data_IF_901606454994
#
_entry.id   IF_901606454994
#
_cell.length_a   1.000
_cell.length_b   1.000
_cell.length_c   1.000
_cell.angle_alpha   90.00
_cell.angle_beta   90.00
_cell.angle_gamma   90.00
#
_symmetry.space_group_name_H-M   'P 1'
#
loop_
_entity.id
_entity.type
_entity.pdbx_description
1 polymer ?
#
# COMPACT_ATOMS: atom_id res chain seq x y z
N UNK A 1 -7.52 8.80 -7.52
CA UNK A 1 -6.43 8.84 -8.17
C UNK A 1 -6.23 10.03 -8.32
N UNK A 2 -5.10 10.80 -9.12
CA UNK A 2 -4.94 12.43 -9.07
C UNK A 2 -5.27 12.71 -10.45
N UNK A 3 -5.08 11.87 -11.26
CA UNK A 3 -5.52 11.92 -12.70
C UNK A 3 -5.28 13.54 -13.44
N UNK A 4 -3.44 13.37 -13.45
CA UNK A 4 -3.33 14.66 -13.56
C UNK A 4 -3.24 15.35 -15.23
N UNK A 5 -3.95 14.89 -16.11
CA UNK A 5 -4.36 15.29 -16.97
C UNK A 5 -5.68 15.88 -17.36
N UNK A 6 -6.35 15.18 -15.71
CA UNK A 6 -7.58 16.38 -16.00
C UNK A 6 -7.53 17.76 -14.95
N UNK A 7 -6.60 17.56 -14.08
CA UNK A 7 -6.03 18.36 -13.16
C UNK A 7 -7.49 18.32 -11.45
N UNK A 8 -8.16 17.85 -11.78
CA UNK A 8 -9.12 18.16 -10.78
C UNK A 8 -9.36 17.48 -9.53
N UNK A 9 -8.11 16.93 -8.48
CA UNK A 9 -7.72 16.21 -7.55
C UNK A 9 -7.72 17.35 -6.23
N UNK A 10 -7.75 18.62 -6.82
CA UNK A 10 -7.95 19.58 -5.53
C UNK A 10 -9.50 19.35 -5.15
N UNK A 11 -9.94 19.89 -6.42
CA UNK A 11 -11.41 20.85 -5.76
C UNK A 11 -12.20 19.01 -5.54
N UNK A 12 -11.59 17.83 -6.30
CA UNK A 12 -12.48 16.72 -5.02
C UNK A 12 -11.82 16.90 -3.90
N UNK A 13 -10.35 16.76 -3.04
CA UNK A 13 -10.59 16.58 -2.32
C UNK A 13 -11.13 17.90 -1.49
N UNK A 14 -10.93 19.37 -1.64
CA UNK A 14 -12.33 20.44 -1.37
C UNK A 14 -13.18 20.06 -0.85
N UNK A 15 -14.29 18.92 -1.49
CA UNK A 15 -15.56 18.55 -1.99
C UNK A 15 -15.59 17.19 -0.87
N UNK A 16 -14.49 16.56 -0.16
CA UNK A 16 -14.79 16.13 0.70
C UNK A 16 -14.22 16.33 1.68
N UNK A 17 -13.56 17.45 2.18
CA UNK A 17 -13.11 18.31 2.95
C UNK A 17 -14.76 18.79 3.62
N UNK A 18 -15.52 19.25 2.73
CA UNK A 18 -16.65 19.92 3.35
C UNK A 18 -17.83 18.35 3.98
N UNK A 19 -17.57 17.49 2.90
CA UNK A 19 -18.39 16.10 3.64
C UNK A 19 -18.01 16.14 4.86
N UNK A 20 -16.71 15.98 5.32
CA UNK A 20 -15.89 16.07 6.64
C UNK A 20 -16.46 16.84 7.63
N UNK A 21 -16.29 18.28 6.73
CA UNK A 21 -17.02 19.52 8.04
C UNK A 21 -18.21 18.93 8.50
N UNK A 22 -19.25 18.80 7.25
CA UNK A 22 -20.95 18.26 7.44
C UNK A 22 -21.10 16.72 8.42
N UNK A 23 -19.82 16.23 9.04
CA UNK A 23 -19.72 15.02 9.48
C UNK A 23 -20.93 14.04 9.16
N UNK A 24 -20.92 13.95 7.83
CA UNK A 24 -21.00 12.73 6.50
C UNK A 24 -19.95 11.63 6.35
N UNK A 25 -18.56 12.00 6.90
CA UNK A 25 -17.54 10.85 7.21
C UNK A 25 -16.60 12.08 7.87
N UNK A 26 -15.87 10.21 8.64
CA UNK A 26 -15.40 10.71 9.46
C UNK A 26 -13.83 11.12 9.01
N UNK A 27 -13.22 10.46 8.18
CA UNK A 27 -11.99 10.45 7.93
C UNK A 27 -11.98 10.41 6.34
N UNK A 28 -11.11 11.05 5.33
CA UNK A 28 -11.12 10.82 4.27
C UNK A 28 -9.29 10.48 3.60
N UNK A 29 -9.61 10.10 2.31
CA UNK A 29 -8.59 9.65 2.16
C UNK A 29 -8.11 9.60 0.65
N UNK A 30 -7.01 9.33 0.17
CA UNK A 30 -6.51 9.64 -1.39
C UNK A 30 -6.06 7.92 -1.95
N UNK A 31 -6.27 7.81 -2.81
CA UNK A 31 -5.83 6.28 -3.75
C UNK A 31 -4.70 6.74 -4.80
N UNK A 32 -3.40 6.35 -4.73
CA UNK A 32 -2.27 6.56 -5.88
C UNK A 32 -1.69 8.02 -6.18
N UNK A 33 -1.30 8.54 -4.88
CA UNK A 33 -0.96 10.08 -4.98
C UNK A 33 0.01 9.82 -4.83
N UNK A 34 1.06 10.42 -5.97
CA UNK A 34 2.74 10.57 -5.32
C UNK A 34 2.41 12.03 -4.07
N UNK A 35 4.24 11.90 -4.19
CA UNK A 35 4.64 13.05 -2.67
C UNK A 35 4.24 14.70 -3.74
N UNK A 36 4.22 14.86 -4.84
CA UNK A 36 4.04 16.24 -5.21
C UNK A 36 2.41 16.52 -5.42
N UNK A 37 1.98 15.51 -5.52
CA UNK A 37 0.11 15.44 -5.69
C UNK A 37 0.02 15.90 -3.86
N UNK A 38 0.22 14.75 -2.95
CA UNK A 38 0.14 14.89 -1.17
C UNK A 38 0.48 16.14 -1.21
N UNK A 39 1.84 16.95 -1.28
CA UNK A 39 1.86 18.20 -1.21
C UNK A 39 1.29 19.37 -1.31
N UNK A 40 0.79 18.98 -3.17
CA UNK A 40 -0.20 20.14 -3.54
C UNK A 40 -1.45 20.01 -2.46
N UNK A 41 -2.25 18.89 -2.18
CA UNK A 41 -3.10 18.84 -1.63
C UNK A 41 -3.11 20.11 -0.26
N UNK A 42 -2.02 19.66 0.30
CA UNK A 42 -1.35 20.15 1.65
C UNK A 42 -1.51 21.73 1.36
N UNK A 43 -0.90 22.22 0.26
CA UNK A 43 -0.76 23.63 0.29
C UNK A 43 -1.67 24.35 -0.18
N UNK A 44 -2.64 23.73 -0.54
CA UNK A 44 -3.73 24.45 -1.44
C UNK A 44 -4.80 24.43 -0.10
N UNK A 45 -5.17 23.14 0.33
CA UNK A 45 -5.83 23.07 1.39
C UNK A 45 -6.24 22.84 2.98
N UNK A 46 -4.81 23.11 3.25
CA UNK A 46 -4.34 22.71 4.91
C UNK A 46 -4.37 21.79 5.50
N UNK A 47 -5.10 20.47 4.77
CA UNK A 47 -5.63 19.40 5.33
C UNK A 47 -5.14 17.99 4.52
N UNK A 48 -4.45 17.55 5.19
CA UNK A 48 -3.39 16.10 5.01
C UNK A 48 -4.60 14.80 4.71
N UNK A 49 -4.45 14.21 3.53
CA UNK A 49 -5.29 12.60 4.11
C UNK A 49 -5.09 11.67 5.01
N UNK A 50 -5.86 11.07 6.07
CA UNK A 50 -5.15 10.18 6.99
C UNK A 50 -4.58 9.28 6.11
N UNK A 51 -5.10 8.83 5.09
CA UNK A 51 -4.88 7.44 4.34
C UNK A 51 -4.42 7.81 2.55
N UNK A 52 -3.20 7.44 1.90
CA UNK A 52 -2.86 6.85 0.98
C UNK A 52 -2.46 5.46 0.50
N UNK A 53 -3.94 5.22 -0.44
CA UNK A 53 -4.08 3.80 -0.61
C UNK A 53 -3.20 3.84 -2.10
N UNK A 54 -2.15 2.71 -2.51
CA UNK A 54 -1.23 2.91 -3.21
C UNK A 54 -0.80 1.30 -3.88
N UNK A 55 -0.45 1.46 -4.86
CA UNK A 55 0.13 0.11 -5.05
C UNK A 55 1.59 -0.95 -4.79
N UNK A 56 1.58 -1.41 -3.37
CA UNK A 56 2.80 -1.41 -2.67
C UNK A 56 2.39 -2.87 -2.54
N UNK A 57 4.03 -4.23 -3.18
CA UNK A 57 4.45 -5.46 -2.47
C UNK A 57 5.76 -5.35 -2.90
N UNK A 58 6.51 -6.80 -2.50
CA UNK A 58 7.38 -7.06 -2.60
C UNK A 58 8.82 -5.98 -3.92
N UNK A 59 8.29 -6.60 -4.40
CA UNK A 59 8.58 -5.79 -6.00
C UNK A 59 8.44 -4.50 -6.22
N UNK A 60 7.86 -3.50 -5.32
CA UNK A 60 7.84 -2.13 -5.51
C UNK A 60 7.00 -1.43 -4.62
N UNK A 61 8.16 -1.46 -3.51
CA UNK A 61 8.21 -1.09 -2.15
C UNK A 61 7.47 0.60 -1.91
N UNK A 62 8.18 0.99 -2.69
CA UNK A 62 7.78 2.74 -2.92
C UNK A 62 8.20 3.30 -1.63
N UNK A 63 9.65 3.07 -0.77
CA UNK A 63 10.20 3.85 0.10
C UNK A 63 9.70 4.87 0.28
N UNK A 64 9.98 5.86 -0.54
CA UNK A 64 10.47 7.27 -0.61
C UNK A 64 9.00 8.06 -0.55
N UNK A 65 7.73 7.38 -0.94
CA UNK A 65 6.39 7.79 -0.46
C UNK A 65 6.45 7.19 0.32
N UNK A 66 6.46 5.96 1.06
CA UNK A 66 5.98 5.55 2.26
C UNK A 66 6.13 6.15 3.57
N UNK A 67 7.47 6.27 3.01
CA UNK A 67 8.45 7.59 4.22
C UNK A 67 7.99 8.84 4.44
N UNK A 68 7.73 9.27 3.70
CA UNK A 68 7.25 10.70 3.22
C UNK A 68 5.55 10.91 3.58
N UNK A 69 5.00 9.83 3.80
CA UNK A 69 3.57 9.94 4.24
C UNK A 69 3.15 9.54 5.60
N UNK A 70 4.59 8.65 6.15
CA UNK A 70 4.85 8.56 7.66
C UNK A 70 5.03 10.07 8.66
N UNK A 71 6.28 10.84 7.59
CA UNK A 71 6.32 11.97 8.32
C UNK A 71 5.54 12.85 8.45
N UNK A 72 4.46 12.99 7.34
CA UNK A 72 3.16 14.16 7.30
C UNK A 72 1.60 13.07 8.49
N UNK A 73 2.26 11.70 9.00
CA UNK A 73 1.10 11.37 9.72
C UNK A 73 -0.02 10.44 8.66
N UNK A 74 0.30 10.27 6.89
CA UNK A 74 -0.95 9.42 6.34
C UNK A 74 -0.21 8.60 6.14
N UNK A 75 -1.84 7.08 7.05
CA UNK A 75 -1.42 5.84 6.88
C UNK A 75 -0.98 5.17 5.22
N UNK A 76 0.00 4.40 5.12
CA UNK A 76 0.04 3.53 3.52
C UNK A 76 -0.75 2.32 3.98
N UNK A 77 -1.82 2.08 2.81
CA UNK A 77 -2.51 1.14 2.95
C UNK A 77 -1.98 0.62 1.41
N UNK A 78 -1.90 -0.85 1.18
CA UNK A 78 -1.38 -1.61 0.21
C UNK A 78 -2.45 -2.02 -0.63
N UNK A 79 -2.67 -1.81 -2.10
CA UNK A 79 -3.35 -2.22 -2.76
C UNK A 79 -2.47 -3.45 -3.83
N UNK A 80 -2.92 -4.61 -4.22
CA UNK A 80 -2.54 -5.57 -5.08
C UNK A 80 -1.30 -5.70 -4.07
N UNK A 81 -1.45 -6.27 -2.80
CA UNK A 81 -0.29 -6.50 -1.79
C UNK A 81 0.43 -7.84 -2.36
N UNK A 82 -0.49 -8.67 -2.79
CA UNK A 82 0.08 -9.93 -3.11
C UNK A 82 0.68 -10.02 -4.76
N UNK A 83 0.82 -9.18 -5.36
CA UNK A 83 1.08 -8.84 -6.82
C UNK A 83 0.21 -9.44 -7.54
N UNK A 84 -1.35 -9.42 -7.65
CA UNK A 84 -2.09 -9.84 -8.58
C UNK A 84 -1.99 -11.20 -8.23
N UNK A 85 -1.51 -11.99 -7.37
CA UNK A 85 -2.09 -13.64 -7.16
C UNK A 85 -0.74 -14.36 -7.34
N UNK A 86 0.67 -13.19 -7.05
CA UNK A 86 1.64 -13.65 -6.29
C UNK A 86 2.99 -13.65 -7.50
N UNK A 87 2.40 -12.98 -8.82
CA UNK A 87 3.33 -13.20 -10.49
C UNK A 87 4.68 -12.50 -9.89
N UNK A 88 5.54 -13.55 -9.56
CA UNK A 88 7.04 -13.13 -9.71
C UNK A 88 7.22 -13.25 -8.03
N UNK A 89 6.55 -12.38 -7.18
CA UNK A 89 7.46 -12.59 -5.39
C UNK A 89 7.26 -13.99 -4.89
N UNK A 90 5.62 -14.61 -4.78
CA UNK A 90 5.78 -16.14 -4.62
C UNK A 90 6.95 -16.98 -4.44
N UNK A 91 7.86 -17.15 -5.84
CA UNK A 91 8.76 -17.44 -6.30
C UNK A 91 9.90 -16.88 -5.80
N UNK A 92 10.13 -15.76 -5.16
CA UNK A 92 11.61 -15.29 -4.39
C UNK A 92 11.66 -16.43 -3.84
N UNK A 93 13.04 -16.69 -3.76
CA UNK A 93 14.01 -17.73 -2.82
C UNK A 93 13.56 -17.49 -1.46
N UNK A 94 14.19 -16.02 -0.94
CA UNK A 94 13.77 -15.69 0.14
C UNK A 94 12.22 -15.68 0.79
N UNK A 95 10.90 -15.59 -0.09
CA UNK A 95 9.86 -16.19 0.75
C UNK A 95 9.37 -17.07 0.41
N UNK A 96 9.94 -18.13 -0.09
CA UNK A 96 9.99 -19.60 0.30
C UNK A 96 10.86 -20.13 1.30
N UNK A 97 11.83 -19.71 1.70
CA UNK A 97 12.86 -20.00 2.80
C UNK A 97 11.92 -19.48 3.96
N UNK A 98 11.34 -18.78 4.13
CA UNK A 98 10.74 -17.60 5.21
C UNK A 98 9.22 -18.95 5.35
N UNK A 99 8.22 -19.11 4.12
CA UNK A 99 7.41 -19.87 4.37
C UNK A 99 7.69 -21.07 4.76
N UNK A 100 8.80 -21.75 4.42
CA UNK A 100 8.66 -22.85 5.23
C UNK A 100 9.29 -23.09 6.49
N UNK A 101 10.33 -21.58 6.79
CA UNK A 101 10.90 -21.51 8.41
C UNK A 101 9.90 -21.70 9.11
N UNK A 102 8.85 -20.67 9.10
CA UNK A 102 7.64 -20.27 9.63
C UNK A 102 6.24 -21.36 9.08
N UNK A 103 6.21 -22.72 8.77
CA UNK A 103 5.58 -23.12 8.55
C UNK A 103 3.41 -22.32 7.91
N UNK A 104 4.44 -21.93 7.51
CA UNK A 104 3.27 -20.83 6.62
C UNK A 104 3.27 -20.59 5.01
N UNK A 105 1.99 -20.08 4.50
CA UNK A 105 2.48 -20.15 3.17
C UNK A 105 3.18 -18.94 2.14
N UNK A 106 3.61 -18.65 0.90
CA UNK A 106 4.00 -17.57 0.94
C UNK A 106 3.41 -16.33 0.72
N UNK A 107 2.09 -16.10 0.37
CA UNK A 107 1.31 -15.03 0.87
C UNK A 107 0.83 -14.64 2.39
N UNK A 108 0.55 -15.41 3.60
CA UNK A 108 0.91 -14.95 4.98
C UNK A 108 2.58 -14.65 5.03
N UNK A 109 3.40 -14.85 4.51
CA UNK A 109 4.63 -14.18 4.78
C UNK A 109 4.81 -12.96 4.11
N UNK A 110 3.84 -12.65 2.79
CA UNK A 110 4.05 -11.25 2.44
C UNK A 110 3.27 -10.26 3.42
N UNK A 111 1.74 -10.75 3.51
CA UNK A 111 1.17 -9.95 4.49
C UNK A 111 1.80 -9.36 5.43
N UNK A 112 2.28 -10.80 6.30
CA UNK A 112 3.23 -11.10 7.27
C UNK A 112 4.19 -9.14 7.45
N UNK A 113 5.37 -9.48 6.66
CA UNK A 113 5.85 -8.09 5.78
C UNK A 113 5.49 -7.16 5.96
N UNK A 114 4.62 -6.79 5.53
CA UNK A 114 3.36 -5.33 5.03
C UNK A 114 3.39 -5.41 6.62
N UNK A 115 2.65 -6.38 7.18
CA UNK A 115 1.88 -5.67 8.71
C UNK A 115 3.39 -5.34 9.24
N UNK A 116 4.28 -6.29 9.48
CA UNK A 116 5.74 -5.86 10.11
C UNK A 116 6.56 -4.06 9.49
N UNK A 117 6.34 -3.98 8.26
CA UNK A 117 6.61 -2.60 7.51
C UNK A 117 5.42 -1.15 8.52
N UNK A 118 4.73 -1.85 9.03
CA UNK A 118 3.74 -0.52 9.12
C UNK A 118 2.47 0.01 8.66
N UNK A 119 2.27 -1.20 7.62
CA UNK A 119 1.78 -0.74 5.99
C UNK A 119 0.11 -1.68 6.72
N UNK A 120 -1.10 -0.67 6.13
CA UNK A 120 -2.31 -1.61 6.22
C UNK A 120 -2.38 -2.11 4.93
N UNK A 121 -2.81 -3.43 5.25
CA UNK A 121 -3.02 -4.06 3.61
C UNK A 121 -4.43 -5.05 3.79
N UNK A 122 -5.02 -4.96 2.35
CA UNK A 122 -6.07 -5.40 1.62
C UNK A 122 -6.08 -6.62 0.81
N UNK A 123 -5.50 -7.73 1.22
CA UNK A 123 -5.80 -8.77 0.24
C UNK A 123 -7.04 -9.84 -0.19
N UNK A 124 -7.18 -9.56 -1.17
CA UNK A 124 -8.20 -10.42 -2.12
C UNK A 124 -8.24 -11.52 -2.16
N UNK A 125 -9.40 -12.21 -1.56
CA UNK A 125 -9.55 -13.47 -2.10
C UNK A 125 -11.36 -13.61 -2.18
N UNK A 126 -11.69 -14.15 -3.27
CA UNK A 126 -12.88 -15.32 -3.12
C UNK A 126 -13.24 -16.18 -2.90
N UNK A 127 -11.80 -17.27 -2.52
CA UNK A 127 -11.91 -18.45 -1.66
C UNK A 127 -11.92 -18.93 -0.13
N UNK A 128 -13.12 -19.42 0.34
CA UNK A 128 -12.60 -19.14 1.87
C UNK A 128 -11.60 -19.42 2.50
N UNK A 129 -11.11 -20.59 2.24
CA UNK A 129 -9.76 -21.15 3.18
C UNK A 129 -8.93 -19.93 2.76
N UNK A 130 -8.84 -19.30 1.50
CA UNK A 130 -7.69 -18.39 1.57
C UNK A 130 -8.42 -16.53 2.21
N UNK A 131 -9.36 -16.76 2.18
CA UNK A 131 -9.36 -16.03 3.41
C UNK A 131 -9.24 -16.00 4.78
N UNK A 132 -9.29 -16.90 4.89
CA UNK A 132 -8.90 -17.58 6.78
C UNK A 132 -7.38 -17.71 6.63
N UNK A 133 -6.78 -18.12 5.72
CA UNK A 133 -5.47 -18.43 5.47
C UNK A 133 -4.85 -16.73 5.62
N UNK A 134 -5.06 -15.85 4.60
CA UNK A 134 -4.50 -14.34 4.94
C UNK A 134 -4.89 -14.20 6.31
N UNK A 135 -5.77 -14.09 7.11
CA UNK A 135 -5.98 -13.61 8.66
C UNK A 135 -5.34 -13.99 9.39
N UNK A 136 -5.14 -15.23 8.87
CA UNK A 136 -3.67 -16.43 9.88
C UNK A 136 -2.36 -15.78 9.95
N UNK A 137 -2.25 -14.86 10.47
CA UNK A 137 -0.35 -14.24 9.83
C UNK A 137 -0.37 -13.80 11.77
N UNK A 138 -0.69 -14.02 12.89
CA UNK A 138 -0.76 -13.08 13.92
C UNK A 138 0.20 -13.79 14.91
N UNK A 139 0.35 -14.91 14.90
CA UNK A 139 1.27 -16.17 15.84
C UNK A 139 2.73 -16.14 15.04
N UNK A 140 3.29 -15.51 14.57
CA UNK A 140 4.60 -14.73 13.90
C UNK A 140 5.32 -13.80 13.89
N UNK A 141 6.58 -13.06 14.15
CA UNK A 141 7.05 -12.23 12.86
C UNK A 141 8.17 -12.18 12.06
N UNK A 142 8.66 -10.94 10.94
CA UNK A 142 9.65 -10.97 10.50
C UNK A 142 10.81 -10.35 11.07
N UNK A 143 11.86 -10.79 11.48
CA UNK A 143 12.77 -10.05 11.94
C UNK A 143 13.59 -9.18 11.27
N UNK A 144 14.45 -8.13 11.30
CA UNK A 144 15.28 -6.90 10.69
C UNK A 144 15.71 -7.59 9.71
N UNK A 145 16.07 -9.14 10.16
CA UNK A 145 17.32 -9.50 8.88
C UNK A 145 16.36 -9.74 7.63
N UNK A 146 15.42 -10.20 7.98
CA UNK A 146 14.40 -11.07 7.08
C UNK A 146 13.89 -10.11 6.37
N UNK A 147 13.43 -8.82 6.90
CA UNK A 147 13.13 -7.63 6.42
C UNK A 147 14.00 -7.10 5.47
N UNK A 148 14.84 -7.28 5.89
CA UNK A 148 16.57 -6.63 4.88
C UNK A 148 16.52 -7.77 3.55
N UNK A 149 16.35 -8.49 3.53
CA UNK A 149 16.65 -9.95 2.45
C UNK A 149 15.29 -9.28 1.54
N UNK A 150 14.26 -8.99 2.14
CA UNK A 150 12.70 -9.25 1.25
C UNK A 150 13.12 -7.38 0.87
N UNK A 151 13.80 -6.85 1.94
CA UNK A 151 14.28 -5.39 1.32
C UNK A 151 14.59 -5.24 -0.62
N UNK A 152 15.65 -6.17 -0.48
CA UNK A 152 16.31 -6.29 -1.59
C UNK A 152 15.89 -6.83 -3.03
N UNK A 153 14.29 -7.34 -2.66
CA UNK A 153 13.27 -7.89 -4.43
C UNK A 153 12.91 -6.76 -4.58
N UNK A 154 12.62 -4.95 -4.21
CA UNK A 154 12.44 -3.83 -5.17
C UNK A 154 13.09 -3.98 -6.19
N UNK A 155 12.26 -3.75 -7.23
CA UNK A 155 12.79 -3.50 -8.56
C UNK A 155 11.92 -2.46 -9.25
N UNK A 156 11.48 -1.60 -8.65
CA UNK A 156 10.23 -0.10 -8.94
C UNK A 156 9.26 -0.99 -10.12
N UNK A 157 9.14 -2.91 -10.32
CA UNK A 157 8.13 -3.13 -11.17
C UNK A 157 6.76 -3.03 -10.54
N UNK A 158 6.02 -1.78 -11.62
CA UNK A 158 4.32 -1.50 -11.54
C UNK A 158 3.69 -2.90 -12.42
N UNK A 159 2.56 -3.35 -11.46
CA UNK A 159 1.84 -3.83 -11.99
C UNK A 159 0.69 -2.91 -12.40
N UNK A 160 0.18 -2.37 -12.14
CA UNK A 160 -1.12 -1.49 -12.44
C UNK A 160 -0.35 -0.15 -13.05
N UNK A 161 -1.25 0.87 -13.36
CA UNK A 161 -1.07 2.37 -14.77
C UNK A 161 -0.50 3.15 -13.43
N UNK A 162 0.90 4.25 -13.79
CA UNK A 162 1.40 4.70 -13.03
C UNK A 162 0.47 6.13 -12.72
N UNK A 163 0.74 6.35 -11.72
CA UNK A 163 -0.29 7.70 -11.19
C UNK A 163 0.07 9.25 -11.77
N UNK A 164 1.25 8.82 -12.59
CA UNK A 164 1.65 10.31 -13.15
C UNK A 164 1.16 10.32 -14.72
N UNK A 165 0.89 9.37 -15.09
CA UNK A 165 0.38 9.02 -16.89
C UNK A 165 -0.92 8.46 -16.37
N UNK A 166 -1.73 8.56 -15.71
CA UNK A 166 -3.24 7.79 -16.05
C UNK A 166 -4.54 8.69 -16.10
N UNK A 167 -4.68 8.05 -17.15
CA UNK A 167 -5.86 9.03 -17.82
C UNK A 167 -5.32 10.11 -18.47
N UNK A 168 -4.46 10.06 -19.00
CA UNK A 168 -3.86 10.57 -20.42
C UNK A 168 -4.12 10.04 -21.50
#
# INVERSE_FOLDING_TARGET
WPVPAIDHYVDAWKGMIELQKAGLVKSIGVCNFQVHHLQRLIDETGVAPVINQIELHPLLQQRQLHAWNATHKIQTESWSPLAQGGEGVFDQKIIRDLADKYGKTPAQIVIRWHLDNGLVVIPKSVTPSRIAENFDVWDFRLDKDELGEIAKLDKGKRLGPDPDQFGG
#
